data_IF_991686638608
#
_entry.id   IF_991686638608
#
_cell.length_a   1.000
_cell.length_b   1.000
_cell.length_c   1.000
_cell.angle_alpha   90.00
_cell.angle_beta   90.00
_cell.angle_gamma   90.00
#
_symmetry.space_group_name_H-M   'P 1'
#
loop_
_entity.id
_entity.type
_entity.pdbx_description
1 polymer ?
#
# COMPACT_ATOMS: atom_id res chain seq x y z
N UNK A 1 0.12 9.05 17.18
CA UNK A 1 -0.08 7.14 17.09
C UNK A 1 0.29 6.75 18.50
N UNK A 2 -0.08 5.69 18.88
CA UNK A 2 0.47 4.76 20.02
C UNK A 2 -0.19 3.78 19.42
N UNK A 3 1.04 2.41 19.28
CA UNK A 3 0.44 1.12 19.70
C UNK A 3 0.19 0.51 20.67
N UNK A 4 -1.14 -0.40 20.21
CA UNK A 4 -2.06 -0.46 21.69
C UNK A 4 -2.00 -2.06 21.62
N UNK A 5 -1.15 -2.68 22.53
CA UNK A 5 -1.09 -4.18 23.00
C UNK A 5 -2.76 -4.61 23.92
N UNK A 6 -2.77 -6.20 22.81
CA UNK A 6 -3.62 -6.48 24.06
C UNK A 6 -2.66 -8.20 24.26
N UNK A 7 -2.87 -7.89 26.04
CA UNK A 7 -2.62 -9.32 26.52
C UNK A 7 -3.99 -10.44 26.79
N UNK A 8 -4.32 -11.74 26.35
CA UNK A 8 -5.07 -12.39 26.42
C UNK A 8 -4.22 -13.47 28.03
N UNK A 9 -4.89 -12.62 29.50
CA UNK A 9 -4.15 -13.32 30.45
C UNK A 9 -5.62 -14.71 30.84
N UNK A 10 -5.79 -15.07 30.13
CA UNK A 10 -7.04 -15.99 30.09
C UNK A 10 -6.68 -16.99 29.95
N UNK A 11 -7.23 -18.25 30.19
CA UNK A 11 -7.51 -19.35 29.69
C UNK A 11 -7.41 -20.20 28.41
N UNK A 12 -8.87 -19.24 28.11
CA UNK A 12 -9.37 -19.55 26.86
C UNK A 12 -8.81 -18.58 26.23
N UNK A 13 -9.08 -18.80 24.24
CA UNK A 13 -9.00 -18.24 23.31
C UNK A 13 -10.51 -16.73 23.61
N UNK A 14 -9.85 -15.83 23.42
CA UNK A 14 -10.17 -14.47 23.15
C UNK A 14 -10.23 -14.53 21.41
N UNK A 15 -11.30 -14.07 21.34
CA UNK A 15 -11.73 -13.67 19.99
C UNK A 15 -12.47 -11.88 20.00
N UNK A 16 -11.88 -11.23 19.63
CA UNK A 16 -12.09 -9.40 19.71
C UNK A 16 -12.32 -8.91 18.43
N UNK A 17 -13.08 -8.15 18.32
CA UNK A 17 -13.41 -7.21 17.25
C UNK A 17 -13.40 -5.31 17.35
N UNK A 18 -13.80 -4.82 16.70
CA UNK A 18 -13.56 -3.37 16.16
C UNK A 18 -14.27 -2.90 17.32
N UNK A 19 -15.17 -3.75 17.39
CA UNK A 19 -16.63 -3.27 18.57
C UNK A 19 -16.48 -2.95 19.83
N UNK A 20 -15.52 -3.84 20.17
CA UNK A 20 -14.86 -3.89 21.66
C UNK A 20 -14.34 -2.80 21.96
N UNK A 21 -13.74 -1.93 21.14
CA UNK A 21 -13.50 -0.57 21.56
C UNK A 21 -13.86 0.70 20.80
N UNK A 22 -13.93 1.41 22.30
CA UNK A 22 -14.42 2.64 21.96
C UNK A 22 -14.15 3.68 22.54
N UNK A 23 -13.85 4.63 22.11
CA UNK A 23 -13.24 6.24 22.40
C UNK A 23 -14.25 7.06 22.93
N UNK A 24 -14.25 7.94 24.24
CA UNK A 24 -14.61 8.33 24.72
C UNK A 24 -14.34 10.09 24.48
N UNK A 25 -14.84 10.83 23.96
CA UNK A 25 -14.63 12.64 24.67
C UNK A 25 -15.56 12.99 24.66
N UNK A 26 -15.70 13.81 25.77
CA UNK A 26 -16.89 14.12 26.58
C UNK A 26 -18.01 12.87 26.80
N UNK A 27 -19.10 13.07 26.24
CA UNK A 27 -20.09 12.18 26.21
C UNK A 27 -20.43 11.41 24.64
N UNK A 28 -19.52 11.78 23.79
CA UNK A 28 -19.80 10.91 23.11
C UNK A 28 -18.59 10.19 22.87
N UNK A 29 -19.04 9.13 21.64
CA UNK A 29 -17.86 8.15 21.68
C UNK A 29 -17.47 7.54 20.16
N UNK A 30 -16.69 7.37 19.75
CA UNK A 30 -16.07 6.74 18.24
C UNK A 30 -15.86 5.30 18.34
N UNK A 31 -15.78 4.22 17.18
CA UNK A 31 -15.72 3.05 17.05
C UNK A 31 -13.98 3.35 16.58
N UNK A 32 -12.76 2.46 16.08
CA UNK A 32 -11.93 2.59 15.68
C UNK A 32 -12.42 2.54 13.85
N UNK A 33 -11.72 3.32 13.19
CA UNK A 33 -12.22 3.22 11.63
C UNK A 33 -11.17 2.11 10.92
N UNK A 34 -11.58 0.95 10.56
CA UNK A 34 -10.59 -0.01 9.78
C UNK A 34 -10.01 0.36 8.76
N UNK A 35 -11.08 1.09 7.91
CA UNK A 35 -10.51 1.50 6.53
C UNK A 35 -9.14 2.49 6.49
N UNK A 36 -9.33 2.95 7.59
CA UNK A 36 -8.21 3.76 7.98
C UNK A 36 -6.79 3.29 8.12
N UNK A 37 -6.86 1.82 8.88
CA UNK A 37 -6.19 1.22 9.09
C UNK A 37 -4.79 0.94 8.36
N UNK A 38 -5.02 0.55 7.33
CA UNK A 38 -4.35 0.44 5.73
C UNK A 38 -3.42 1.89 5.85
N UNK A 39 -3.77 2.79 5.54
CA UNK A 39 -3.32 4.05 5.89
C UNK A 39 -2.32 4.41 6.81
N UNK A 40 -1.99 3.22 8.31
CA UNK A 40 -1.26 3.42 9.29
C UNK A 40 -0.29 2.24 9.36
N UNK A 41 -0.16 1.58 8.46
CA UNK A 41 0.44 0.16 8.42
C UNK A 41 2.15 0.04 8.43
N UNK A 42 3.10 1.53 8.44
CA UNK A 42 4.28 1.99 8.80
C UNK A 42 4.44 1.57 10.00
N UNK A 43 3.42 1.87 11.12
CA UNK A 43 3.53 1.97 12.33
C UNK A 43 3.01 0.70 13.08
N UNK A 44 2.53 -0.24 12.33
CA UNK A 44 2.28 -1.55 13.15
C UNK A 44 0.71 -2.01 12.42
N UNK A 45 0.76 -3.83 12.85
CA UNK A 45 -0.39 -3.91 12.07
C UNK A 45 -1.69 -3.64 12.31
N UNK A 46 -2.84 -3.52 11.44
CA UNK A 46 -4.04 -2.94 12.17
C UNK A 46 -4.79 -3.70 12.73
N UNK A 47 -5.37 -3.34 13.30
CA UNK A 47 -6.53 -4.12 14.07
C UNK A 47 -7.75 -4.64 13.01
N UNK A 48 -8.06 -6.33 13.17
CA UNK A 48 -9.05 -7.15 12.10
C UNK A 48 -9.48 -8.03 13.32
N UNK A 49 -10.64 -8.43 13.28
CA UNK A 49 -11.45 -9.25 13.88
C UNK A 49 -10.02 -10.49 14.05
N UNK A 50 -10.13 -10.72 15.24
CA UNK A 50 -8.94 -11.88 15.34
C UNK A 50 -8.86 -12.45 16.87
N UNK A 51 -8.42 -13.50 16.64
CA UNK A 51 -8.41 -14.52 17.93
C UNK A 51 -6.87 -14.44 18.72
N UNK A 52 -7.11 -13.94 20.06
CA UNK A 52 -5.86 -13.82 20.73
C UNK A 52 -5.62 -15.12 21.29
N UNK A 53 -4.68 -15.88 20.91
CA UNK A 53 -4.39 -17.37 22.01
C UNK A 53 -4.40 -16.97 23.41
N UNK A 54 -4.49 -17.99 24.01
CA UNK A 54 -4.17 -18.01 25.88
C UNK A 54 -3.10 -17.55 26.22
N UNK A 55 -2.78 -16.28 26.72
CA UNK A 55 -1.40 -16.38 27.22
C UNK A 55 -0.57 -15.12 25.90
N UNK A 56 -1.38 -15.32 24.73
CA UNK A 56 -0.64 -14.59 24.16
C UNK A 56 -0.83 -13.12 24.09
N UNK A 57 0.09 -11.71 23.41
CA UNK A 57 0.43 -10.51 23.11
C UNK A 57 0.29 -10.05 21.64
N UNK A 58 -0.52 -9.57 21.68
CA UNK A 58 -0.58 -8.86 20.10
C UNK A 58 -0.66 -7.10 20.06
N UNK A 59 -0.20 -6.86 19.14
CA UNK A 59 0.21 -5.00 19.10
C UNK A 59 -0.25 -5.08 17.82
N UNK A 60 -1.69 -3.71 18.08
CA UNK A 60 -2.30 -3.06 17.02
C UNK A 60 -2.43 -1.90 16.90
N UNK A 61 -2.36 -1.10 15.60
CA UNK A 61 -2.94 -0.08 15.29
C UNK A 61 -4.16 0.20 15.45
N UNK A 62 -5.02 1.13 16.20
CA UNK A 62 -6.65 1.03 16.03
C UNK A 62 -6.67 2.49 15.81
N UNK A 63 -6.70 3.61 14.56
CA UNK A 63 -6.87 4.80 14.46
C UNK A 63 -8.10 4.82 14.24
N UNK A 64 -8.72 6.26 14.89
CA UNK A 64 -10.12 7.06 15.38
C UNK A 64 -10.17 8.24 14.48
N UNK A 65 -10.99 8.50 14.10
CA UNK A 65 -11.36 9.63 13.36
C UNK A 65 -12.26 10.47 14.92
N UNK A 66 -11.70 12.06 15.29
CA UNK A 66 -12.40 12.66 15.78
C UNK A 66 -12.48 14.18 15.32
N UNK A 67 -13.52 15.21 15.91
CA UNK A 67 -13.67 16.13 15.72
C UNK A 67 -12.12 17.21 16.05
N UNK A 68 -11.55 17.60 15.21
CA UNK A 68 -10.20 18.52 15.29
C UNK A 68 -10.57 19.63 16.58
N UNK A 69 -11.60 19.83 17.08
CA UNK A 69 -11.40 20.79 18.41
C UNK A 69 -11.59 20.12 19.56
N UNK A 70 -11.46 18.63 19.62
CA UNK A 70 -10.69 17.57 20.81
C UNK A 70 -9.96 17.22 20.55
N UNK A 71 -9.15 17.41 19.50
CA UNK A 71 -7.41 17.49 19.81
C UNK A 71 -6.66 17.33 20.83
N UNK A 72 -6.96 18.69 21.66
CA UNK A 72 -6.40 18.64 23.19
C UNK A 72 -7.35 18.09 24.16
N UNK A 73 -8.13 17.29 24.48
CA UNK A 73 -9.12 16.82 25.44
C UNK A 73 -8.61 15.62 25.42
N UNK A 74 -8.58 15.16 27.15
CA UNK A 74 -8.76 13.61 27.26
C UNK A 74 -9.69 12.40 26.75
N UNK A 75 -8.87 11.51 26.20
CA UNK A 75 -9.29 10.34 25.66
C UNK A 75 -9.97 9.21 26.50
N UNK A 76 -10.59 8.21 27.00
CA UNK A 76 -11.03 7.43 27.50
C UNK A 76 -11.20 6.45 26.10
N UNK A 77 -10.33 5.33 26.88
CA UNK A 77 -10.37 3.77 25.76
C UNK A 77 -11.21 2.94 26.36
N UNK A 78 -12.70 2.38 26.07
CA UNK A 78 -13.16 1.39 26.82
C UNK A 78 -13.04 0.35 25.79
N UNK A 79 -12.67 -0.75 26.88
CA UNK A 79 -12.35 -2.01 26.20
C UNK A 79 -13.73 -3.25 26.23
N UNK A 80 -14.14 -3.49 25.79
CA UNK A 80 -15.24 -4.15 26.17
C UNK A 80 -15.14 -6.16 26.02
N UNK A 81 -15.15 -6.71 27.17
CA UNK A 81 -14.50 -7.54 27.12
C UNK A 81 -16.10 -8.94 27.43
N UNK A 82 -16.80 -9.54 25.75
CA UNK A 82 -18.26 -10.16 25.84
C UNK A 82 -18.64 -10.13 24.43
N UNK A 83 -19.58 -11.15 24.71
CA UNK A 83 -20.46 -10.74 23.06
C UNK A 83 -21.06 -9.50 23.38
N UNK A 84 -21.24 -8.45 22.48
CA UNK A 84 -21.91 -7.59 22.00
C UNK A 84 -23.43 -7.47 22.31
N UNK A 85 -23.77 -8.42 22.70
CA UNK A 85 -25.18 -9.26 22.68
C UNK A 85 -26.02 -8.73 23.79
N UNK A 86 -25.77 -9.05 25.07
CA UNK A 86 -26.41 -8.77 26.03
C UNK A 86 -25.66 -7.01 26.95
N UNK A 87 -26.13 -6.25 26.87
CA UNK A 87 -25.90 -5.19 27.55
C UNK A 87 -25.27 -4.94 28.97
N UNK A 88 -25.92 -6.28 29.34
CA UNK A 88 -25.61 -6.06 31.19
C UNK A 88 -24.43 -6.85 31.42
N UNK A 89 -23.62 -8.28 30.81
CA UNK A 89 -22.89 -8.63 31.37
C UNK A 89 -21.45 -8.20 31.33
N UNK A 90 -20.96 -6.87 30.61
CA UNK A 90 -19.94 -6.35 30.13
C UNK A 90 -18.96 -5.72 31.05
N UNK A 91 -17.99 -6.67 31.67
CA UNK A 91 -16.57 -6.33 31.79
C UNK A 91 -15.83 -5.25 31.54
N UNK A 92 -15.89 -3.91 31.29
CA UNK A 92 -15.42 -3.20 30.80
C UNK A 92 -14.06 -2.59 31.53
N UNK A 93 -13.20 -2.88 30.97
CA UNK A 93 -11.76 -2.55 31.08
C UNK A 93 -11.22 -0.66 30.65
N UNK A 94 -11.84 -0.02 31.40
CA UNK A 94 -11.62 1.53 31.33
C UNK A 94 -9.83 1.76 31.15
N UNK A 95 -9.63 2.28 29.83
CA UNK A 95 -7.93 2.96 30.44
C UNK A 95 -8.33 4.47 29.72
N UNK A 96 -7.57 5.32 30.43
CA UNK A 96 -7.86 6.50 30.30
C UNK A 96 -6.67 7.14 29.76
N UNK A 97 -6.47 7.78 27.96
CA UNK A 97 -5.31 7.68 27.49
C UNK A 97 -5.13 9.50 27.38
N UNK A 98 -4.43 10.30 27.87
CA UNK A 98 -3.99 11.57 27.72
C UNK A 98 -3.38 11.53 26.11
N UNK A 99 -3.83 11.81 25.17
CA UNK A 99 -3.13 12.06 23.99
C UNK A 99 -2.49 13.75 24.54
N UNK A 100 -1.06 13.39 23.97
CA UNK A 100 -0.15 14.44 23.81
C UNK A 100 -0.02 14.54 21.88
N UNK A 101 -0.87 15.31 21.61
CA UNK A 101 -0.67 15.55 19.79
C UNK A 101 0.88 15.27 19.57
N UNK A 102 1.31 14.47 18.90
CA UNK A 102 2.26 14.19 18.06
C UNK A 102 2.26 14.25 16.97
N UNK A 103 2.31 15.60 15.90
CA UNK A 103 2.00 16.09 14.93
C UNK A 103 3.44 15.58 14.23
N UNK A 104 3.02 14.26 13.55
CA UNK A 104 3.61 13.56 12.61
C UNK A 104 4.00 14.36 11.26
N UNK A 105 4.90 15.44 10.99
CA UNK A 105 4.90 15.98 10.10
C UNK A 105 5.37 15.26 9.34
N UNK A 106 5.05 15.10 8.28
CA UNK A 106 4.90 14.24 6.74
C UNK A 106 6.34 14.69 6.15
N UNK A 107 7.44 14.38 6.73
CA UNK A 107 8.75 14.24 6.21
C UNK A 107 8.60 13.03 5.31
N UNK A 108 8.40 13.93 3.96
CA UNK A 108 8.67 12.91 2.44
C UNK A 108 10.09 12.68 2.61
N UNK A 109 10.98 11.69 2.61
CA UNK A 109 11.79 10.73 3.03
C UNK A 109 11.73 10.82 1.15
N UNK A 110 12.38 11.21 0.31
CA UNK A 110 12.71 10.98 -1.03
C UNK A 110 13.91 10.28 -1.07
N UNK A 111 14.27 8.81 -1.73
CA UNK A 111 15.34 7.96 -1.83
C UNK A 111 15.49 8.19 -3.42
N UNK A 112 16.65 7.98 -3.98
CA UNK A 112 17.45 7.42 -5.20
C UNK A 112 17.55 6.50 -5.54
N UNK A 113 17.37 5.91 -6.23
CA UNK A 113 17.91 4.49 -6.65
C UNK A 113 18.04 4.32 -7.76
N UNK A 114 19.27 3.63 -8.22
CA UNK A 114 19.68 3.23 -9.91
C UNK A 114 19.07 2.19 -10.48
N UNK A 115 18.86 1.73 -11.74
CA UNK A 115 18.17 0.53 -12.11
C UNK A 115 19.44 -0.50 -11.46
N UNK A 116 18.87 -1.65 -11.43
CA UNK A 116 19.19 -3.25 -11.09
C UNK A 116 19.97 -3.00 -9.25
N UNK A 117 19.20 -1.69 -8.67
CA UNK A 117 19.41 -1.68 -6.85
C UNK A 117 17.88 -2.28 -6.35
N UNK A 118 18.15 -3.10 -5.45
CA UNK A 118 17.37 -3.05 -4.67
C UNK A 118 16.29 -2.21 -3.88
N UNK A 119 15.45 -1.95 -3.82
CA UNK A 119 14.59 -1.42 -3.27
C UNK A 119 13.76 -1.74 -2.11
N UNK A 120 14.26 -1.49 -0.73
CA UNK A 120 13.87 -2.05 0.40
C UNK A 120 12.34 -1.35 0.99
N UNK A 121 11.68 -2.25 0.95
CA UNK A 121 9.98 -1.38 1.22
C UNK A 121 9.99 -1.84 2.82
N UNK A 122 10.93 -2.10 3.66
CA UNK A 122 10.51 -2.49 4.65
C UNK A 122 10.10 -1.81 6.15
N UNK A 123 10.14 -0.29 5.58
CA UNK A 123 10.23 0.95 6.65
C UNK A 123 9.06 1.40 5.91
N UNK A 124 8.37 0.84 5.55
CA UNK A 124 7.31 1.13 4.17
C UNK A 124 5.69 0.80 4.96
N UNK A 125 4.66 0.70 4.92
CA UNK A 125 3.23 -0.12 4.73
C UNK A 125 3.30 -1.61 4.33
N UNK A 126 4.20 -1.31 3.56
CA UNK A 126 4.93 -2.73 2.66
C UNK A 126 5.73 -3.88 3.43
N UNK A 127 6.16 -3.54 4.76
CA UNK A 127 7.08 -4.06 5.20
C UNK A 127 7.37 -5.68 4.74
N UNK A 128 8.48 -6.11 4.69
CA UNK A 128 9.45 -7.22 4.39
C UNK A 128 9.17 -7.51 2.68
N UNK A 129 8.49 -6.61 1.72
CA UNK A 129 8.54 -6.33 0.89
C UNK A 129 9.85 -5.60 0.10
N UNK A 130 9.79 -6.07 -1.19
CA UNK A 130 10.81 -5.36 -1.78
C UNK A 130 10.69 -5.57 -3.38
N UNK A 131 11.42 -4.24 -4.13
CA UNK A 131 11.60 -4.17 -5.31
C UNK A 131 12.52 -3.84 -6.29
N UNK A 132 12.81 -4.14 -7.43
CA UNK A 132 13.91 -3.97 -8.27
C UNK A 132 13.46 -3.63 -9.31
N UNK A 133 13.38 -2.81 -10.24
CA UNK A 133 13.56 -2.62 -11.88
C UNK A 133 14.26 -2.41 -12.45
N UNK A 134 15.07 -3.50 -12.85
CA UNK A 134 16.24 -4.40 -13.80
C UNK A 134 16.73 -2.94 -14.72
N UNK A 135 15.49 -3.18 -15.88
CA UNK A 135 15.90 -2.42 -17.03
C UNK A 135 14.53 -1.87 -17.65
N UNK A 136 14.95 -0.63 -18.46
CA UNK A 136 13.46 -0.08 -19.16
C UNK A 136 13.62 0.10 -20.37
N UNK A 137 12.72 0.27 -20.94
CA UNK A 137 12.47 0.31 -22.69
C UNK A 137 11.66 1.01 -22.89
N UNK A 138 12.04 2.51 -23.37
CA UNK A 138 10.66 3.19 -23.98
C UNK A 138 10.49 3.01 -25.27
N UNK A 139 9.57 2.44 -25.96
CA UNK A 139 8.97 2.21 -27.40
C UNK A 139 7.94 2.62 -27.67
N UNK A 140 7.47 2.33 -28.77
CA UNK A 140 5.79 2.29 -29.51
C UNK A 140 4.74 0.91 -29.94
N UNK A 141 5.72 0.34 -29.74
CA UNK A 141 5.13 -1.45 -29.47
C UNK A 141 6.00 -2.31 -28.97
N UNK A 142 5.71 -3.44 -28.24
CA UNK A 142 6.40 -4.67 -27.29
C UNK A 142 5.65 -6.02 -28.14
N UNK A 143 6.72 -6.78 -28.39
CA UNK A 143 6.67 -7.67 -28.97
C UNK A 143 6.81 -9.16 -27.86
N UNK A 144 5.92 -10.11 -27.77
CA UNK A 144 6.38 -11.10 -26.89
C UNK A 144 5.36 -12.38 -26.99
N UNK A 145 6.23 -13.38 -26.96
CA UNK A 145 5.73 -14.31 -26.61
C UNK A 145 5.09 -15.22 -25.64
N UNK A 146 4.05 -16.24 -25.31
CA UNK A 146 3.13 -16.50 -24.15
C UNK A 146 3.28 -18.20 -24.83
N UNK A 147 3.21 -19.02 -23.67
CA UNK A 147 2.72 -20.67 -23.66
C UNK A 147 1.38 -20.71 -23.70
N UNK A 148 0.55 -21.31 -24.35
CA UNK A 148 -1.00 -21.65 -23.89
C UNK A 148 -1.05 -23.02 -23.71
N UNK A 149 -1.31 -23.91 -22.67
CA UNK A 149 -0.99 -25.57 -22.88
C UNK A 149 -2.53 -26.36 -22.48
N UNK A 150 -3.26 -26.43 -23.07
CA UNK A 150 -4.40 -27.34 -23.10
C UNK A 150 -4.11 -29.00 -23.01
N UNK A 151 -4.37 -29.56 -22.15
CA UNK A 151 -3.97 -30.71 -21.14
C UNK A 151 -2.18 -30.75 -21.01
N UNK A 152 -1.73 -31.61 -22.35
CA UNK A 152 -0.44 -31.92 -22.53
C UNK A 152 0.62 -31.59 -23.77
N UNK A 153 -0.58 -30.74 -24.28
CA UNK A 153 -0.39 -30.05 -25.58
C UNK A 153 -0.25 -28.25 -25.17
N UNK A 154 1.23 -27.80 -25.47
CA UNK A 154 1.27 -26.14 -25.00
C UNK A 154 2.09 -25.85 -26.49
N UNK A 155 1.31 -24.70 -26.86
CA UNK A 155 2.06 -23.96 -27.83
C UNK A 155 2.25 -22.48 -27.51
N UNK A 156 2.82 -21.85 -28.53
CA UNK A 156 3.65 -20.84 -28.58
C UNK A 156 2.93 -19.71 -29.42
N UNK A 157 2.46 -18.47 -28.98
CA UNK A 157 2.13 -17.59 -29.09
C UNK A 157 2.73 -16.84 -29.53
N UNK A 158 2.86 -15.89 -30.47
CA UNK A 158 3.51 -14.55 -30.72
C UNK A 158 2.38 -13.19 -30.44
N UNK A 159 2.61 -12.20 -29.83
CA UNK A 159 1.51 -11.16 -29.84
C UNK A 159 2.33 -9.86 -29.37
N UNK A 160 1.55 -8.67 -29.89
CA UNK A 160 2.17 -7.51 -29.17
C UNK A 160 1.32 -6.17 -28.40
N UNK A 161 1.95 -5.59 -27.88
CA UNK A 161 1.40 -4.27 -27.13
C UNK A 161 1.88 -3.11 -28.45
N UNK A 162 0.58 -2.40 -28.74
CA UNK A 162 1.12 -1.35 -29.23
C UNK A 162 0.52 0.34 -28.77
N UNK A 163 1.40 0.89 -28.44
CA UNK A 163 0.80 1.83 -28.02
C UNK A 163 -0.12 2.61 -28.77
N UNK A 164 -1.34 3.36 -28.05
CA UNK A 164 -2.57 3.62 -28.62
C UNK A 164 -2.41 5.28 -29.58
N UNK A 165 -2.41 4.76 -30.87
CA UNK A 165 -2.06 6.01 -31.79
C UNK A 165 -3.18 7.18 -31.84
N UNK A 166 -4.51 7.22 -30.87
CA UNK A 166 -5.65 7.77 -30.66
C UNK A 166 -5.22 8.79 -31.09
N UNK A 167 -5.69 9.52 -31.93
CA UNK A 167 -5.95 10.79 -32.71
C UNK A 167 -5.90 12.15 -32.34
N UNK A 168 -4.93 12.64 -30.62
CA UNK A 168 -4.53 13.92 -30.98
C UNK A 168 -3.75 14.09 -29.81
N UNK A 169 -3.02 12.80 -28.82
CA UNK A 169 -1.51 12.58 -28.88
C UNK A 169 -0.84 11.41 -28.50
N UNK A 170 0.04 11.57 -29.07
CA UNK A 170 1.09 10.47 -29.27
C UNK A 170 1.07 9.91 -27.79
N UNK A 171 1.34 8.27 -28.07
CA UNK A 171 1.71 7.66 -26.96
C UNK A 171 2.77 6.74 -26.99
N UNK A 172 3.41 6.32 -25.98
CA UNK A 172 4.69 5.51 -26.08
C UNK A 172 4.23 4.87 -25.16
N UNK A 173 5.37 3.64 -25.11
CA UNK A 173 5.03 2.28 -23.77
C UNK A 173 6.36 2.40 -22.88
N UNK A 174 6.02 2.58 -21.90
CA UNK A 174 7.36 2.40 -20.95
C UNK A 174 7.08 0.39 -20.45
N UNK A 175 8.34 0.22 -20.74
CA UNK A 175 8.70 -1.76 -20.55
C UNK A 175 9.72 -1.67 -19.50
N UNK A 176 9.14 -2.58 -18.64
CA UNK A 176 10.10 -2.37 -17.15
C UNK A 176 10.48 -3.71 -17.14
N UNK A 177 11.75 -4.47 -17.15
CA UNK A 177 11.81 -5.46 -16.29
C UNK A 177 12.08 -5.09 -14.60
N UNK A 178 11.41 -5.79 -13.97
CA UNK A 178 11.58 -6.20 -12.75
C UNK A 178 11.07 -7.75 -11.83
N UNK A 179 11.62 -6.98 -10.79
CA UNK A 179 11.49 -8.11 -9.51
C UNK A 179 10.64 -7.71 -8.48
N UNK A 180 9.09 -8.18 -7.45
CA UNK A 180 8.69 -8.05 -6.62
C UNK A 180 8.36 -8.92 -5.94
N UNK A 181 8.93 -8.81 -5.06
CA UNK A 181 8.73 -9.69 -3.28
C UNK A 181 7.58 -8.79 -3.04
N UNK A 182 6.50 -9.35 -2.68
CA UNK A 182 5.12 -8.64 -1.17
C UNK A 182 5.65 -9.57 -0.54
N UNK A 183 5.28 -8.80 0.60
CA UNK A 183 4.98 -10.05 2.16
C UNK A 183 3.61 -10.05 2.05
N UNK A 184 3.37 -11.57 2.42
CA UNK A 184 2.00 -12.18 2.18
C UNK A 184 1.05 -11.16 3.35
N UNK A 185 1.22 -10.69 4.71
CA UNK A 185 0.71 -10.41 5.78
C UNK A 185 0.33 -9.14 5.58
N UNK A 186 1.15 -8.46 4.67
CA UNK A 186 1.75 -6.78 4.43
C UNK A 186 0.70 -6.22 3.16
N UNK A 187 0.98 -6.73 2.50
CA UNK A 187 0.22 -6.93 1.08
C UNK A 187 -1.35 -6.89 1.45
N UNK A 188 -2.17 -7.63 1.33
CA UNK A 188 -3.47 -7.96 1.31
C UNK A 188 -4.04 -6.64 2.19
N UNK A 189 -3.29 -6.29 3.18
CA UNK A 189 -4.05 -5.22 4.49
C UNK A 189 -3.82 -3.55 3.28
N UNK A 190 -2.95 -4.02 2.01
CA UNK A 190 -3.09 -2.51 0.71
C UNK A 190 -3.85 -2.85 -0.42
N UNK A 191 -4.65 -4.13 -0.14
CA UNK A 191 -5.22 -4.59 -1.68
C UNK A 191 -4.60 -4.58 -2.55
N UNK A 192 -2.96 -5.18 -2.03
CA UNK A 192 -1.86 -5.37 -3.29
C UNK A 192 -1.88 -6.75 -3.53
N UNK A 193 -2.58 -7.36 -4.47
CA UNK A 193 -2.77 -8.89 -4.63
C UNK A 193 -1.99 -9.44 -5.63
N UNK A 194 -1.24 -8.36 -6.56
CA UNK A 194 -0.47 -8.41 -7.57
C UNK A 194 0.28 -7.10 -7.98
N UNK A 195 1.22 -7.61 -9.24
CA UNK A 195 2.11 -6.41 -9.45
C UNK A 195 1.11 -4.99 -10.40
N UNK A 196 -0.14 -5.27 -10.99
CA UNK A 196 -1.01 -4.83 -11.59
C UNK A 196 -1.40 -3.63 -10.28
N UNK A 197 -2.08 -4.00 -9.15
CA UNK A 197 -2.74 -3.45 -8.22
C UNK A 197 -1.49 -2.59 -7.21
N UNK A 198 -0.17 -3.11 -7.05
CA UNK A 198 1.12 -2.57 -6.83
C UNK A 198 1.54 -1.36 -7.86
N UNK A 199 1.36 -1.39 -9.12
CA UNK A 199 1.93 -0.34 -10.01
C UNK A 199 1.16 0.92 -10.13
N UNK A 200 -0.10 0.36 -10.15
CA UNK A 200 -1.23 1.31 -10.32
C UNK A 200 -1.63 2.38 -9.15
N UNK A 201 -0.93 1.73 -7.70
CA UNK A 201 -1.05 2.38 -6.42
C UNK A 201 -0.27 3.00 -6.19
N UNK A 202 0.59 2.44 -6.57
CA UNK A 202 2.13 3.27 -6.06
C UNK A 202 3.12 3.86 -7.02
N UNK A 203 3.15 3.57 -8.22
CA UNK A 203 3.99 3.89 -9.08
C UNK A 203 3.05 5.51 -10.16
N UNK A 204 4.17 6.13 -10.17
CA UNK A 204 3.76 7.50 -10.81
C UNK A 204 5.24 7.44 -12.22
N UNK A 205 5.26 8.53 -12.98
CA UNK A 205 6.47 8.73 -14.14
C UNK A 205 6.05 10.18 -14.09
N UNK A 206 7.38 10.81 -14.42
CA UNK A 206 7.80 12.29 -14.10
C UNK A 206 8.83 11.81 -15.51
N UNK A 207 8.89 13.31 -16.28
CA UNK A 207 9.98 13.40 -17.64
C UNK A 207 10.44 14.38 -17.45
N UNK A 208 11.71 14.73 -18.40
CA UNK A 208 12.42 16.65 -17.93
C UNK A 208 12.31 16.40 -19.93
N UNK A 209 11.53 17.33 -20.29
CA UNK A 209 11.71 17.76 -21.35
C UNK A 209 12.27 19.61 -21.87
N UNK A 210 13.00 20.18 -22.26
CA UNK A 210 13.44 21.48 -22.61
C UNK A 210 13.79 22.41 -21.46
N UNK A 211 14.05 21.39 -20.32
CA UNK A 211 14.59 22.18 -19.04
C UNK A 211 13.50 22.14 -18.06
N UNK A 212 11.97 21.32 -18.45
CA UNK A 212 10.44 21.48 -17.27
C UNK A 212 10.31 20.30 -17.07
N UNK A 213 10.34 20.07 -16.03
CA UNK A 213 9.57 18.58 -15.09
C UNK A 213 8.19 18.59 -15.68
N UNK A 214 7.85 17.30 -15.91
CA UNK A 214 6.33 17.04 -16.27
C UNK A 214 5.75 15.81 -15.65
N UNK A 215 4.77 16.00 -15.60
CA UNK A 215 3.96 14.51 -15.08
C UNK A 215 3.26 13.81 -16.09
N UNK A 216 3.48 12.50 -16.18
CA UNK A 216 2.73 11.45 -17.71
C UNK A 216 1.61 10.71 -17.67
N UNK A 217 0.19 11.13 -17.88
CA UNK A 217 -0.67 10.09 -17.75
C UNK A 217 0.02 8.53 -17.76
N UNK A 218 -0.33 8.01 -16.58
CA UNK A 218 0.43 6.50 -16.71
C UNK A 218 -1.34 5.58 -17.40
N UNK A 219 -0.86 4.28 -17.62
CA UNK A 219 -2.42 3.39 -17.94
C UNK A 219 -1.58 2.26 -18.15
N UNK A 220 -1.57 1.28 -17.21
CA UNK A 220 -1.12 0.08 -17.22
C UNK A 220 -1.84 -0.93 -18.01
N UNK A 221 -0.97 -1.51 -19.33
CA UNK A 221 -1.18 -2.26 -20.42
C UNK A 221 -0.94 -3.47 -20.74
N UNK A 222 -0.20 -3.87 -19.21
CA UNK A 222 0.38 -5.28 -19.29
C UNK A 222 -0.06 -5.89 -18.97
N UNK A 223 -0.14 -7.26 -20.66
CA UNK A 223 -1.35 -8.60 -20.77
C UNK A 223 -0.87 -9.61 -19.14
N UNK A 224 -2.13 -9.71 -19.19
CA UNK A 224 -1.89 -11.05 -18.37
C UNK A 224 -1.32 -12.20 -18.65
N UNK A 225 -0.62 -12.44 -19.65
CA UNK A 225 0.28 -13.43 -20.08
C UNK A 225 1.84 -13.18 -19.50
N UNK A 226 2.03 -12.09 -19.51
CA UNK A 226 3.30 -11.33 -19.61
C UNK A 226 3.57 -10.67 -17.75
N UNK A 227 4.46 -12.02 -17.29
CA UNK A 227 4.60 -12.17 -15.85
C UNK A 227 5.83 -11.06 -15.22
N UNK A 228 6.77 -10.90 -16.03
CA UNK A 228 8.18 -10.28 -15.66
C UNK A 228 8.65 -9.04 -16.12
N UNK A 229 7.10 -8.61 -16.87
CA UNK A 229 7.06 -6.91 -16.99
C UNK A 229 6.06 -6.25 -16.31
N UNK A 230 6.70 -4.74 -16.07
CA UNK A 230 5.46 -3.47 -15.87
C UNK A 230 5.24 -3.24 -17.56
N UNK A 231 3.91 -2.77 -17.96
CA UNK A 231 4.06 -1.75 -19.24
C UNK A 231 3.43 -0.54 -19.15
N UNK A 232 3.53 0.24 -19.23
CA UNK A 232 2.61 1.44 -18.87
C UNK A 232 2.62 2.15 -20.01
N UNK A 233 1.99 2.45 -20.41
CA UNK A 233 0.99 3.28 -21.72
C UNK A 233 1.25 4.81 -21.19
N UNK A 234 1.67 5.48 -22.23
CA UNK A 234 2.19 7.25 -21.59
C UNK A 234 2.25 8.46 -22.54
N UNK A 235 1.99 9.36 -22.08
CA UNK A 235 2.39 10.37 -23.02
C UNK A 235 3.62 10.56 -23.97
N UNK A 236 3.07 10.60 -25.48
CA UNK A 236 4.15 10.50 -26.48
C UNK A 236 5.36 11.52 -26.07
N UNK A 237 5.45 12.22 -25.43
CA UNK A 237 6.05 13.64 -25.14
C UNK A 237 7.52 12.95 -24.10
N UNK A 238 7.13 11.28 -23.94
CA UNK A 238 7.96 10.66 -22.93
C UNK A 238 9.22 10.46 -23.80
N UNK A 239 8.76 9.95 -25.14
CA UNK A 239 9.67 9.39 -25.89
C UNK A 239 10.69 10.05 -25.95
N UNK A 240 10.41 11.41 -26.32
CA UNK A 240 11.89 12.55 -26.59
C UNK A 240 12.34 13.05 -25.06
N UNK A 241 11.92 12.70 -24.20
CA UNK A 241 12.32 13.10 -23.05
C UNK A 241 14.07 13.16 -22.49
N UNK A 242 14.49 14.20 -21.74
CA UNK A 242 15.76 14.18 -21.35
C UNK A 242 16.15 12.99 -20.56
N UNK A 243 15.47 13.30 -19.97
CA UNK A 243 15.34 12.48 -18.56
C UNK A 243 13.80 11.91 -18.24
N UNK A 244 13.94 10.63 -17.86
CA UNK A 244 12.67 9.81 -17.26
C UNK A 244 12.90 9.28 -15.62
N UNK A 245 12.00 9.67 -14.63
CA UNK A 245 12.06 8.81 -13.47
C UNK A 245 10.68 8.69 -12.86
N UNK A 246 11.39 6.94 -12.91
CA UNK A 246 9.87 6.45 -12.44
C UNK A 246 9.66 6.92 -10.72
N UNK A 247 8.80 7.13 -10.23
CA UNK A 247 8.60 7.41 -8.94
C UNK A 247 7.53 6.32 -8.73
N UNK A 248 8.14 5.66 -6.88
CA UNK A 248 7.53 4.90 -6.23
C UNK A 248 6.93 5.70 -4.74
N UNK A 249 5.89 5.55 -4.75
CA UNK A 249 5.30 6.80 -3.70
C UNK A 249 4.80 5.85 -2.52
N UNK A 250 5.04 5.31 -1.62
CA UNK A 250 4.49 4.56 -0.53
C UNK A 250 4.46 5.40 0.79
N UNK A 251 3.52 6.17 0.96
CA UNK A 251 3.04 7.43 1.82
C UNK A 251 3.85 8.10 1.93
N UNK A 252 4.54 8.60 2.51
CA UNK A 252 5.73 9.25 3.40
C UNK A 252 7.00 9.15 2.78
N UNK A 253 7.16 8.10 1.79
CA UNK A 253 8.22 7.46 1.64
C UNK A 253 8.47 7.60 -0.29
N UNK A 254 9.35 8.27 -0.76
CA UNK A 254 9.07 8.47 -2.10
C UNK A 254 10.47 7.61 -2.46
N UNK A 255 10.29 7.15 -3.83
CA UNK A 255 11.57 6.10 -4.45
C UNK A 255 11.88 6.49 -5.55
N UNK A 256 13.05 7.25 -5.94
CA UNK A 256 12.87 7.78 -7.44
C UNK A 256 13.99 6.82 -8.21
N UNK A 257 13.13 6.16 -9.30
CA UNK A 257 14.29 5.37 -10.23
C UNK A 257 14.43 6.06 -11.60
N UNK A 258 15.52 6.57 -12.06
CA UNK A 258 16.04 7.00 -13.25
C UNK A 258 16.14 6.01 -13.98
N UNK A 259 15.04 6.27 -15.29
CA UNK A 259 15.10 5.16 -16.74
C UNK A 259 15.51 5.24 -17.77
N UNK A 260 15.95 6.97 -17.88
CA UNK A 260 16.69 7.63 -18.77
C UNK A 260 17.30 8.73 -18.47
#
# INVERSE_FOLDING_TARGET
MRNQWVKNSSKNDLTIDYNNFKMYYGSDYVYPKLDMGNSFLDYGKPFMNNVIKAGETKTYIMPYEIDAKYKNKNFKIVIFTGEATKSSDFLAKTITVKLKPNIIEDINEVTKVSLNENISLSTTALNNSSLTIKSALISNRYEYTYEDCYKETCRTYYDVVVADPSYQTRSALVVMDYDLVLDKDAAPYQNINDTQAFAKNFMELTYTKNNKEYKSKIKYVTPAKVKDKIIFEVDGDVANADTINLLINIRNKSFIVSIK
#
